data_IF_392056299440
#
_entry.id   IF_392056299440
#
_cell.length_a   1.000
_cell.length_b   1.000
_cell.length_c   1.000
_cell.angle_alpha   90.00
_cell.angle_beta   90.00
_cell.angle_gamma   90.00
#
_symmetry.space_group_name_H-M   'P 1'
#
loop_
_entity.id
_entity.type
_entity.pdbx_description
1 polymer ?
#
# COMPACT_ATOMS: atom_id res chain seq x y z
N UNK A 1 18.76 -36.68 -5.90
CA UNK A 1 18.18 -38.01 -4.74
C UNK A 1 16.80 -37.44 -4.17
N UNK A 2 15.64 -37.66 -4.33
CA UNK A 2 14.61 -37.21 -3.63
C UNK A 2 14.79 -37.99 -2.31
N UNK A 3 14.76 -37.88 -1.02
CA UNK A 3 14.80 -37.92 0.32
C UNK A 3 13.29 -37.63 1.05
N UNK A 4 13.00 -38.85 1.44
CA UNK A 4 11.56 -38.23 2.36
C UNK A 4 12.10 -38.92 3.96
N UNK A 5 11.79 -38.00 4.78
CA UNK A 5 12.03 -38.01 5.59
C UNK A 5 11.18 -38.02 7.08
N UNK A 6 11.33 -39.59 7.79
CA UNK A 6 9.59 -39.73 8.69
C UNK A 6 10.69 -39.43 10.09
N UNK A 7 10.84 -37.50 10.46
CA UNK A 7 11.82 -37.40 11.08
C UNK A 7 11.13 -36.09 12.06
N UNK A 8 10.10 -36.29 12.21
CA UNK A 8 9.14 -35.21 13.13
C UNK A 8 9.64 -35.77 14.34
N UNK A 9 10.34 -34.44 15.50
CA UNK A 9 10.30 -35.17 16.60
C UNK A 9 8.86 -34.31 17.68
N UNK A 10 8.59 -33.27 17.23
CA UNK A 10 7.88 -32.05 18.55
C UNK A 10 6.97 -31.31 17.21
N UNK A 11 5.86 -30.95 17.73
CA UNK A 11 5.25 -30.15 17.16
C UNK A 11 4.18 -29.32 18.37
N UNK A 12 4.95 -27.80 17.66
CA UNK A 12 4.69 -26.42 18.37
C UNK A 12 3.79 -25.67 18.04
N UNK A 13 2.64 -25.33 18.11
CA UNK A 13 1.39 -24.42 17.50
C UNK A 13 1.63 -24.88 15.97
N UNK A 14 1.91 -23.79 15.18
CA UNK A 14 2.79 -23.93 13.70
C UNK A 14 3.58 -24.22 13.22
N UNK A 15 4.63 -24.75 14.23
CA UNK A 15 5.89 -25.58 14.39
C UNK A 15 6.10 -26.67 14.31
N UNK A 16 6.92 -27.47 13.47
CA UNK A 16 7.58 -28.86 13.62
C UNK A 16 8.89 -28.97 13.42
N UNK A 17 9.45 -29.58 14.41
CA UNK A 17 11.05 -29.61 14.81
C UNK A 17 11.22 -31.12 14.07
N UNK A 18 12.17 -30.97 13.44
CA UNK A 18 12.79 -32.82 12.51
C UNK A 18 14.11 -32.31 12.99
N UNK A 19 14.57 -33.80 13.16
CA UNK A 19 15.69 -34.45 13.43
C UNK A 19 16.51 -35.06 12.30
N UNK A 20 18.20 -34.86 12.29
CA UNK A 20 18.70 -36.00 11.13
C UNK A 20 18.98 -35.52 9.46
N UNK A 21 18.52 -34.19 9.70
CA UNK A 21 18.09 -33.77 7.64
C UNK A 21 19.43 -33.26 7.81
N UNK A 22 19.47 -33.05 6.37
CA UNK A 22 21.09 -32.54 6.27
C UNK A 22 20.87 -32.17 4.79
N UNK A 23 22.07 -31.12 4.15
CA UNK A 23 21.63 -30.02 3.04
C UNK A 23 20.57 -29.16 2.90
N UNK A 24 20.08 -28.92 4.11
CA UNK A 24 18.92 -27.94 3.70
C UNK A 24 19.59 -26.30 3.74
N UNK A 25 18.84 -25.71 3.21
CA UNK A 25 18.86 -24.20 3.00
C UNK A 25 18.07 -23.59 4.21
N UNK A 26 18.12 -22.24 4.36
CA UNK A 26 17.31 -21.06 5.59
C UNK A 26 16.04 -20.99 4.08
N UNK A 27 15.14 -20.93 4.23
CA UNK A 27 13.70 -20.64 3.84
C UNK A 27 13.38 -21.92 2.64
N UNK A 28 14.26 -22.97 2.96
CA UNK A 28 13.24 -23.70 1.90
C UNK A 28 12.28 -24.01 1.99
N UNK A 29 11.34 -24.82 0.94
CA UNK A 29 9.93 -25.54 1.47
C UNK A 29 10.27 -26.94 1.84
N UNK A 30 9.32 -27.31 2.39
CA UNK A 30 8.98 -28.60 2.55
C UNK A 30 7.57 -29.14 2.47
N UNK A 31 8.00 -29.81 1.32
CA UNK A 31 6.46 -31.10 1.03
C UNK A 31 6.11 -31.41 1.99
N UNK A 32 4.89 -31.85 2.96
CA UNK A 32 4.54 -32.52 4.14
C UNK A 32 3.35 -33.43 4.08
N UNK A 33 3.42 -34.65 3.59
CA UNK A 33 2.24 -35.58 3.21
C UNK A 33 2.27 -36.64 5.00
N UNK A 34 0.79 -36.13 5.03
CA UNK A 34 -0.06 -36.61 6.29
C UNK A 34 -0.28 -37.97 5.91
N UNK A 35 -0.56 -38.70 6.93
CA UNK A 35 -0.97 -39.95 6.24
C UNK A 35 -2.27 -40.35 6.03
N UNK A 36 -3.13 -39.83 5.94
CA UNK A 36 -4.30 -39.58 4.58
C UNK A 36 -4.24 -39.37 3.63
N UNK A 37 -2.80 -38.96 3.16
CA UNK A 37 -2.02 -38.48 1.87
C UNK A 37 -2.29 -36.74 1.58
N UNK A 38 -2.58 -36.14 2.13
CA UNK A 38 -3.19 -34.59 2.42
C UNK A 38 -1.64 -34.31 2.22
N UNK A 39 -1.58 -33.30 1.08
CA UNK A 39 -0.43 -32.48 1.33
C UNK A 39 -0.36 -31.20 2.11
N UNK A 40 0.68 -31.06 2.48
CA UNK A 40 0.86 -29.95 3.08
C UNK A 40 2.39 -28.96 2.61
N UNK A 41 2.00 -27.76 2.84
CA UNK A 41 3.95 -27.32 2.99
C UNK A 41 3.88 -26.81 4.04
N UNK A 42 5.23 -26.30 4.28
CA UNK A 42 5.95 -25.46 5.30
C UNK A 42 7.47 -24.66 4.55
N UNK A 43 7.81 -23.89 5.67
CA UNK A 43 9.17 -23.28 5.17
C UNK A 43 10.08 -23.68 6.54
N UNK A 44 11.36 -23.80 6.22
CA UNK A 44 12.23 -23.96 6.86
C UNK A 44 12.92 -22.69 7.37
N UNK A 45 12.81 -22.17 8.91
CA UNK A 45 12.81 -21.55 9.58
C UNK A 45 13.86 -21.17 10.58
N UNK A 46 14.87 -22.16 10.79
CA UNK A 46 15.61 -22.43 11.70
C UNK A 46 16.57 -23.59 11.57
N UNK A 47 17.86 -23.87 11.46
CA UNK A 47 18.97 -25.39 11.55
C UNK A 47 19.98 -25.05 12.34
N UNK A 48 20.07 -25.83 13.02
CA UNK A 48 20.62 -26.24 14.17
C UNK A 48 21.39 -27.33 13.49
N UNK A 49 22.51 -27.09 12.97
CA UNK A 49 23.23 -28.69 12.48
C UNK A 49 22.41 -29.79 11.59
N UNK A 50 21.94 -30.48 12.43
CA UNK A 50 20.70 -31.93 11.69
C UNK A 50 19.39 -31.38 12.04
N UNK A 51 19.66 -30.56 12.84
CA UNK A 51 18.06 -30.07 13.61
C UNK A 51 17.47 -28.88 12.92
N UNK A 52 16.53 -29.11 12.48
CA UNK A 52 15.38 -28.14 11.53
C UNK A 52 14.18 -27.57 11.92
N UNK A 53 13.50 -26.49 12.19
CA UNK A 53 12.61 -25.96 12.31
C UNK A 53 11.26 -25.46 11.41
N UNK A 54 10.56 -26.33 11.19
CA UNK A 54 9.52 -25.74 9.84
C UNK A 54 8.45 -25.30 10.43
N UNK A 55 8.16 -23.98 9.27
CA UNK A 55 6.82 -23.65 9.75
C UNK A 55 5.64 -23.93 8.72
N UNK A 56 4.61 -24.59 9.29
CA UNK A 56 3.92 -25.52 8.21
C UNK A 56 2.79 -24.48 7.74
N UNK A 57 2.27 -23.80 6.89
CA UNK A 57 1.43 -23.14 6.18
C UNK A 57 0.17 -23.62 6.34
N UNK A 58 -0.34 -24.89 6.52
CA UNK A 58 -1.68 -25.19 6.71
C UNK A 58 -2.22 -25.39 7.83
N UNK A 59 -1.39 -24.83 8.78
CA UNK A 59 -1.20 -25.67 10.73
C UNK A 59 -0.81 -26.87 10.45
N UNK A 60 -0.52 -27.46 11.42
CA UNK A 60 0.08 -28.30 12.25
C UNK A 60 -1.14 -29.54 12.40
N UNK A 61 -2.34 -29.66 12.57
CA UNK A 61 -3.17 -30.29 12.63
C UNK A 61 -3.44 -31.90 12.24
N UNK A 62 -3.82 -33.12 12.81
CA UNK A 62 -3.07 -34.37 12.13
C UNK A 62 -1.87 -34.65 11.42
N UNK A 63 -1.03 -33.79 11.86
CA UNK A 63 0.42 -33.88 11.89
C UNK A 63 0.72 -35.09 13.05
N UNK A 64 0.90 -36.11 12.51
CA UNK A 64 1.68 -37.24 13.38
C UNK A 64 3.75 -37.67 13.25
N UNK A 65 3.70 -37.58 14.67
CA UNK A 65 5.02 -37.53 14.94
C UNK A 65 5.92 -39.11 14.38
N UNK A 66 4.77 -40.43 13.80
CA UNK A 66 5.46 -41.27 13.35
C UNK A 66 5.10 -41.94 11.80
N UNK A 67 3.78 -40.99 11.21
CA UNK A 67 3.82 -41.51 10.25
C UNK A 67 3.78 -40.10 9.29
N UNK A 68 3.94 -38.77 9.48
CA UNK A 68 4.13 -37.80 8.39
C UNK A 68 5.25 -37.90 7.67
N UNK A 69 5.09 -37.95 6.18
CA UNK A 69 6.41 -37.60 5.66
C UNK A 69 6.71 -36.16 5.18
N UNK A 70 7.87 -35.81 5.31
CA UNK A 70 8.17 -34.87 4.49
C UNK A 70 9.50 -34.77 3.75
N UNK A 71 9.14 -34.04 2.60
CA UNK A 71 10.72 -33.93 1.44
C UNK A 71 11.14 -32.63 1.13
N UNK A 72 12.38 -31.90 1.18
CA UNK A 72 12.94 -30.86 0.92
C UNK A 72 12.78 -30.86 -0.62
N UNK A 73 12.58 -29.50 -1.01
CA UNK A 73 11.99 -29.14 -2.08
C UNK A 73 13.13 -28.62 -2.65
N UNK A 74 14.33 -28.58 -2.14
CA UNK A 74 15.87 -27.59 -2.80
C UNK A 74 15.85 -26.36 -3.24
N UNK A 75 14.56 -25.76 -2.92
CA UNK A 75 14.32 -24.41 -3.20
C UNK A 75 13.44 -23.15 -2.05
N UNK A 76 13.78 -22.09 -2.04
CA UNK A 76 12.41 -21.20 -1.20
C UNK A 76 10.78 -21.40 -2.26
N UNK A 77 10.25 -20.75 -1.73
CA UNK A 77 9.14 -20.82 -2.10
C UNK A 77 8.96 -19.48 -3.04
N UNK A 78 8.24 -20.05 -4.84
CA UNK A 78 8.72 -20.04 -5.87
C UNK A 78 7.19 -19.92 -6.42
N UNK A 79 7.06 -18.13 -7.09
CA UNK A 79 5.78 -17.70 -7.40
C UNK A 79 5.76 -17.75 -9.01
N UNK A 80 4.65 -18.76 -9.78
CA UNK A 80 4.36 -18.96 -11.20
C UNK A 80 4.16 -17.67 -11.02
N UNK A 81 4.61 -17.06 -12.62
CA UNK A 81 4.64 -16.01 -13.34
C UNK A 81 4.05 -16.31 -14.71
N UNK A 82 3.23 -15.52 -15.48
CA UNK A 82 2.43 -15.89 -16.87
C UNK A 82 1.66 -14.05 -17.04
N UNK A 83 1.96 -13.74 -18.36
CA UNK A 83 0.63 -12.86 -18.37
C UNK A 83 -0.93 -13.20 -18.25
N UNK A 84 -1.10 -14.11 -18.13
CA UNK A 84 -2.29 -14.57 -17.99
C UNK A 84 -2.75 -14.20 -16.63
N UNK A 85 -1.62 -13.87 -15.26
CA UNK A 85 -2.30 -13.61 -14.34
C UNK A 85 -2.93 -12.25 -13.97
N UNK A 86 -2.82 -11.66 -15.07
CA UNK A 86 -3.88 -9.94 -15.16
C UNK A 86 -5.09 -10.78 -15.54
N UNK A 87 -6.05 -9.88 -14.02
CA UNK A 87 -7.49 -10.42 -14.13
C UNK A 87 -7.81 -11.42 -13.09
N UNK A 88 -6.61 -12.23 -12.47
CA UNK A 88 -7.00 -13.39 -11.87
C UNK A 88 -7.25 -12.98 -9.88
N UNK A 89 -7.74 -13.87 -9.46
CA UNK A 89 -7.70 -13.42 -8.08
C UNK A 89 -7.46 -14.74 -7.62
N UNK A 90 -6.40 -13.92 -6.44
CA UNK A 90 -5.40 -15.57 -5.76
C UNK A 90 -5.56 -15.79 -4.40
N UNK A 91 -5.25 -16.67 -3.75
CA UNK A 91 -5.05 -16.55 -1.85
C UNK A 91 -4.05 -15.79 -1.67
N UNK A 92 -4.02 -15.74 -0.58
CA UNK A 92 -2.83 -14.83 0.34
C UNK A 92 -1.07 -15.86 -0.17
N UNK A 93 -1.22 -16.83 -0.66
CA UNK A 93 -0.40 -17.94 -1.07
C UNK A 93 0.08 -17.59 -2.79
N UNK A 94 -0.91 -16.86 -3.32
CA UNK A 94 -1.14 -16.91 -4.81
C UNK A 94 -1.57 -17.81 -5.72
N UNK A 95 -2.31 -18.79 -5.19
CA UNK A 95 -3.04 -19.68 -5.52
C UNK A 95 -4.14 -19.18 -6.22
N UNK A 96 -4.92 -19.30 -7.43
CA UNK A 96 -5.80 -19.28 -8.00
C UNK A 96 -7.10 -19.83 -7.07
N UNK A 97 -8.32 -18.72 -6.69
CA UNK A 97 -9.06 -19.37 -6.22
C UNK A 97 -10.74 -18.34 -7.62
N UNK A 98 -10.40 -18.43 -8.31
CA UNK A 98 -11.42 -17.29 -8.89
C UNK A 98 -12.41 -18.79 -9.94
N UNK A 99 -11.68 -19.73 -10.25
CA UNK A 99 -12.16 -21.05 -10.55
C UNK A 99 -11.71 -21.22 -12.08
N UNK A 100 -10.79 -20.43 -12.54
CA UNK A 100 -10.44 -20.68 -13.95
C UNK A 100 -8.86 -21.02 -13.78
N UNK A 101 -8.95 -22.69 -13.02
CA UNK A 101 -7.68 -22.90 -13.61
C UNK A 101 -6.50 -22.62 -12.73
N UNK A 102 -5.18 -23.71 -12.93
CA UNK A 102 -4.25 -23.07 -12.29
C UNK A 102 -3.24 -21.90 -13.44
N UNK A 103 -2.37 -21.18 -12.87
CA UNK A 103 -1.62 -20.81 -13.76
C UNK A 103 -0.28 -21.41 -14.60
N UNK A 104 -0.15 -21.25 -15.75
CA UNK A 104 1.07 -22.22 -16.63
C UNK A 104 1.95 -21.13 -16.27
N UNK A 105 2.80 -21.43 -15.77
CA UNK A 105 3.97 -20.40 -15.62
C UNK A 105 5.25 -20.43 -16.88
N UNK A 106 5.56 -19.08 -17.04
CA UNK A 106 6.52 -18.60 -18.21
C UNK A 106 7.48 -18.87 -17.45
N UNK A 107 7.26 -18.65 -16.28
CA UNK A 107 8.77 -18.10 -15.40
C UNK A 107 8.36 -18.83 -14.05
N UNK A 108 9.35 -18.81 -12.68
CA UNK A 108 8.93 -19.00 -11.37
C UNK A 108 10.32 -18.09 -10.95
N UNK A 109 9.80 -17.47 -9.88
CA UNK A 109 10.75 -16.14 -9.40
C UNK A 109 10.18 -16.15 -7.69
N UNK A 110 11.41 -16.40 -7.05
CA UNK A 110 11.95 -16.15 -5.45
C UNK A 110 10.91 -15.31 -5.17
N UNK A 111 9.92 -15.12 -4.04
CA UNK A 111 9.12 -14.96 -3.83
C UNK A 111 9.66 -13.34 -2.84
N UNK A 112 10.81 -13.58 -2.14
CA UNK A 112 11.32 -13.09 -0.96
C UNK A 112 12.18 -11.58 -2.12
N UNK A 113 12.17 -11.64 -3.08
CA UNK A 113 12.99 -10.48 -4.58
C UNK A 113 14.27 -10.26 -4.14
N UNK A 114 14.38 -8.87 -4.18
CA UNK A 114 15.42 -8.19 -4.01
C UNK A 114 15.10 -6.63 -3.84
N UNK A 115 15.47 -6.03 -2.92
CA UNK A 115 15.29 -4.46 -3.34
C UNK A 115 15.80 -4.05 -4.51
N UNK A 116 15.55 -3.09 -4.88
CA UNK A 116 16.59 -2.27 -6.16
C UNK A 116 17.25 -1.84 -5.83
N UNK A 117 18.73 -2.44 -6.52
CA UNK A 117 20.03 -1.65 -6.06
C UNK A 117 19.94 -0.15 -6.52
N UNK A 118 20.22 0.44 -5.83
CA UNK A 118 20.29 2.22 -6.03
C UNK A 118 20.78 2.33 -7.16
N UNK A 119 22.19 2.02 -7.37
CA UNK A 119 22.60 2.13 -8.79
C UNK A 119 21.58 1.94 -10.05
N UNK A 120 21.30 1.12 -10.06
CA UNK A 120 19.74 1.07 -10.93
C UNK A 120 18.81 1.55 -11.20
N UNK A 121 18.85 2.29 -9.86
CA UNK A 121 17.30 2.75 -9.63
C UNK A 121 17.51 4.25 -10.85
N UNK A 122 15.72 4.50 -11.34
CA UNK A 122 15.93 5.52 -12.24
C UNK A 122 15.29 6.53 -11.26
N UNK A 123 15.59 8.02 -11.41
CA UNK A 123 14.54 8.79 -10.37
C UNK A 123 13.18 8.73 -10.55
N UNK A 124 12.57 8.54 -9.62
CA UNK A 124 11.23 8.92 -10.05
C UNK A 124 10.36 10.27 -10.58
N UNK A 125 10.01 10.27 -12.09
CA UNK A 125 9.38 11.48 -12.74
C UNK A 125 7.97 11.11 -13.30
N UNK A 126 6.62 11.96 -13.76
CA UNK A 126 5.47 11.64 -13.81
C UNK A 126 5.35 11.37 -12.80
N UNK A 127 3.64 11.82 -13.12
CA UNK A 127 2.57 11.29 -12.00
C UNK A 127 1.39 10.07 -12.60
N UNK A 128 1.01 9.92 -11.49
CA UNK A 128 -0.13 8.71 -11.97
C UNK A 128 -1.23 9.18 -11.24
N UNK A 129 -2.45 9.41 -11.77
CA UNK A 129 -3.23 10.56 -11.96
C UNK A 129 -4.38 9.53 -10.51
N UNK A 130 -4.86 9.55 -9.67
CA UNK A 130 -5.72 9.05 -8.66
C UNK A 130 -7.23 9.05 -8.96
N UNK A 131 -7.75 10.71 -9.37
CA UNK A 131 -8.67 11.55 -9.84
C UNK A 131 -9.67 11.88 -8.56
N UNK A 132 -8.61 12.03 -7.49
CA UNK A 132 -9.01 12.77 -6.06
C UNK A 132 -8.37 13.81 -5.97
N UNK A 133 -8.90 15.03 -5.92
CA UNK A 133 -8.19 16.29 -6.06
C UNK A 133 -7.46 16.82 -4.73
N UNK A 134 -7.62 16.10 -3.33
CA UNK A 134 -6.53 16.10 -2.34
C UNK A 134 -5.49 15.66 -2.78
N UNK A 135 -5.63 14.54 -3.10
CA UNK A 135 -4.13 13.59 -3.36
C UNK A 135 -3.09 14.19 -4.93
N UNK A 136 -3.80 14.24 -5.46
CA UNK A 136 -3.68 14.85 -7.24
C UNK A 136 -3.03 16.06 -7.36
N UNK A 137 -3.64 17.17 -6.51
CA UNK A 137 -2.90 18.92 -6.12
C UNK A 137 -2.21 18.71 -5.17
N UNK A 138 -1.91 17.93 -4.13
CA UNK A 138 -1.36 18.66 -2.89
C UNK A 138 -0.33 17.28 -2.42
N UNK A 139 -0.59 16.43 -2.86
CA UNK A 139 0.25 14.95 -2.12
C UNK A 139 0.98 14.26 -3.62
N UNK A 140 0.85 14.95 -4.51
CA UNK A 140 0.99 14.14 -6.21
C UNK A 140 2.02 12.88 -6.10
N UNK A 141 0.93 11.98 -6.57
CA UNK A 141 1.74 10.29 -6.36
C UNK A 141 2.78 10.37 -7.56
N UNK A 142 3.90 9.99 -7.21
CA UNK A 142 5.01 9.64 -8.37
C UNK A 142 4.95 8.28 -8.60
N UNK A 143 5.36 8.14 -9.77
CA UNK A 143 5.57 6.73 -10.59
C UNK A 143 7.06 6.37 -10.08
N UNK A 144 6.21 5.01 -9.45
CA UNK A 144 7.92 4.61 -8.73
C UNK A 144 7.93 4.88 -7.65
N UNK A 145 6.99 5.93 -6.73
CA UNK A 145 6.69 6.07 -5.52
C UNK A 145 6.50 4.91 -4.38
N UNK A 146 6.35 5.28 -2.60
CA UNK A 146 6.11 4.43 -2.33
C UNK A 146 5.54 5.80 -1.40
N UNK A 147 4.03 5.67 -1.22
CA UNK A 147 3.12 6.95 -0.84
C UNK A 147 2.65 6.20 0.03
N UNK A 148 2.55 6.00 1.38
CA UNK A 148 1.64 5.29 2.67
C UNK A 148 0.10 6.14 2.25
N UNK A 149 -0.77 5.48 3.16
CA UNK A 149 -2.33 5.86 3.65
C UNK A 149 -2.10 5.29 4.82
N UNK A 150 -2.19 6.27 5.77
CA UNK A 150 -2.34 6.32 7.09
C UNK A 150 -4.06 6.63 7.74
N UNK A 151 -4.60 5.13 8.18
CA UNK A 151 -5.72 5.08 8.13
C UNK A 151 -6.43 5.04 9.81
N UNK A 152 -7.22 4.99 10.49
CA UNK A 152 -7.45 4.46 11.46
C UNK A 152 -8.75 3.44 11.33
N UNK A 153 -8.90 2.34 12.56
CA UNK A 153 -9.69 1.72 12.22
C UNK A 153 -11.27 1.88 12.38
N UNK A 154 -12.42 1.59 11.14
CA UNK A 154 -13.24 1.55 11.03
C UNK A 154 -13.14 2.79 10.00
N UNK A 155 -12.50 3.50 9.63
CA UNK A 155 -12.33 4.74 8.54
C UNK A 155 -12.53 4.05 7.41
N UNK A 156 -13.17 4.40 6.26
CA UNK A 156 -12.59 4.68 5.22
C UNK A 156 -11.77 4.37 4.02
N UNK A 157 -10.75 4.00 4.69
CA UNK A 157 -9.65 3.45 3.68
C UNK A 157 -10.33 2.35 3.01
N UNK A 158 -10.69 1.79 3.14
CA UNK A 158 -10.70 0.30 1.97
C UNK A 158 -11.82 0.93 0.69
N UNK A 159 -13.10 2.35 0.80
CA UNK A 159 -13.37 2.61 -0.05
C UNK A 159 -12.48 3.55 -1.01
N UNK A 160 -11.70 4.32 -0.04
CA UNK A 160 -10.69 4.85 -0.97
C UNK A 160 -9.52 4.29 -2.00
N UNK A 161 -9.53 3.06 -1.20
CA UNK A 161 -8.25 1.97 -2.18
C UNK A 161 -9.01 1.97 -3.60
N UNK A 162 -10.68 1.39 -2.94
CA UNK A 162 -11.41 0.91 -4.41
C UNK A 162 -11.62 2.24 -5.35
N UNK A 163 -11.50 3.38 -4.95
CA UNK A 163 -11.77 3.79 -5.55
C UNK A 163 -10.28 4.55 -6.40
N UNK A 164 -9.45 4.48 -5.94
CA UNK A 164 -7.91 4.77 -6.47
C UNK A 164 -7.99 3.63 -7.41
N UNK A 165 -7.93 2.48 -7.13
CA UNK A 165 -8.05 1.57 -8.30
C UNK A 165 -9.22 1.91 -9.37
N UNK A 166 -10.06 2.04 -9.33
CA UNK A 166 -10.91 1.85 -10.36
C UNK A 166 -10.81 3.15 -11.32
N UNK A 167 -10.16 4.61 -10.80
CA UNK A 167 -9.74 5.63 -11.24
C UNK A 167 -8.59 6.01 -11.25
N UNK A 168 -7.51 5.31 -10.79
CA UNK A 168 -6.10 5.54 -11.57
C UNK A 168 -5.88 5.16 -12.91
N UNK A 169 -4.53 5.97 -13.49
CA UNK A 169 -4.35 6.12 -15.08
C UNK A 169 -3.06 7.13 -14.71
N UNK A 170 -2.19 6.93 -15.72
CA UNK A 170 -1.33 7.66 -16.49
C UNK A 170 -1.16 8.55 -17.22
N UNK A 171 -0.75 9.72 -17.09
CA UNK A 171 -0.77 10.78 -18.25
C UNK A 171 0.25 10.22 -19.06
N UNK A 172 -0.63 10.39 -20.74
CA UNK A 172 0.31 10.88 -22.05
C UNK A 172 0.97 9.01 -22.15
N UNK A 173 0.27 7.46 -21.40
CA UNK A 173 1.21 6.64 -21.51
C UNK A 173 -0.28 6.04 -22.67
N UNK A 174 0.03 5.02 -23.52
CA UNK A 174 -0.77 4.04 -24.00
C UNK A 174 -1.34 3.39 -22.54
N UNK A 175 -2.43 3.44 -22.32
CA UNK A 175 -3.61 2.51 -20.76
C UNK A 175 -3.40 1.64 -21.46
N UNK A 176 -2.95 0.58 -22.13
CA UNK A 176 -2.69 -0.64 -22.54
C UNK A 176 -1.60 -1.16 -21.46
N UNK A 177 -0.82 -0.14 -20.91
CA UNK A 177 0.58 -0.62 -20.04
C UNK A 177 0.35 -0.05 -18.84
N UNK A 178 -1.02 -0.03 -18.34
CA UNK A 178 -1.24 0.35 -16.92
C UNK A 178 -1.77 -0.89 -16.15
N UNK A 179 -1.62 -1.10 -15.04
CA UNK A 179 -2.17 -2.39 -13.98
C UNK A 179 -1.90 -2.23 -12.63
N UNK A 180 -2.68 -2.54 -12.42
CA UNK A 180 -3.05 -2.60 -10.81
C UNK A 180 -2.42 -4.16 -10.03
N UNK A 181 -1.97 -4.68 -8.88
CA UNK A 181 -1.92 -5.43 -8.14
C UNK A 181 -2.21 -4.66 -6.96
N UNK A 182 -3.48 -5.78 -6.43
CA UNK A 182 -4.00 -5.10 -5.15
C UNK A 182 -4.29 -6.57 -4.41
N UNK A 183 -3.43 -6.40 -2.75
CA UNK A 183 -3.21 -7.46 -1.68
C UNK A 183 -4.00 -6.82 -0.59
N UNK A 184 -4.83 -7.79 -0.17
CA UNK A 184 -5.69 -7.57 0.85
C UNK A 184 -5.13 -9.02 2.16
N UNK A 185 -4.61 -8.53 3.65
CA UNK A 185 -4.32 -8.72 4.26
C UNK A 185 -5.29 -9.31 5.53
N UNK A 186 -5.55 -9.95 6.09
CA UNK A 186 -6.09 -10.20 7.29
C UNK A 186 -7.72 -9.23 7.32
N UNK A 187 -8.46 -9.02 6.26
CA UNK A 187 -9.78 -8.38 5.95
C UNK A 187 -10.76 -9.70 5.84
N UNK A 188 -11.58 -9.17 6.58
CA UNK A 188 -12.53 -10.26 6.99
C UNK A 188 -13.46 -10.55 5.31
N UNK A 189 -14.34 -11.36 5.45
CA UNK A 189 -14.98 -11.97 4.32
C UNK A 189 -15.84 -10.76 3.53
N UNK A 190 -17.00 -10.66 4.01
CA UNK A 190 -17.48 -9.36 3.25
C UNK A 190 -16.35 -8.42 2.75
N UNK A 191 -15.31 -7.74 3.47
CA UNK A 191 -14.65 -6.85 3.14
C UNK A 191 -14.05 -7.57 1.25
N UNK A 192 -13.45 -8.38 1.70
CA UNK A 192 -12.74 -9.76 0.82
C UNK A 192 -13.82 -9.31 -0.77
N UNK A 193 -15.22 -9.49 -0.60
CA UNK A 193 -16.79 -9.46 -1.44
C UNK A 193 -16.66 -8.44 -2.34
N UNK A 194 -16.46 -7.22 -1.19
CA UNK A 194 -16.71 -6.29 -1.28
C UNK A 194 -15.50 -5.77 -2.35
N UNK A 195 -14.37 -5.87 -2.21
CA UNK A 195 -13.13 -5.53 -3.16
C UNK A 195 -13.72 -6.19 -4.88
N UNK A 196 -13.91 -7.37 -4.33
CA UNK A 196 -13.95 -7.63 -5.45
C UNK A 196 -15.00 -7.59 -6.69
N UNK A 197 -16.43 -7.52 -5.39
CA UNK A 197 -17.53 -6.99 -6.33
C UNK A 197 -17.25 -5.98 -7.39
N UNK A 198 -16.89 -4.79 -6.54
CA UNK A 198 -16.66 -3.25 -6.67
C UNK A 198 -15.58 -3.31 -8.11
N UNK A 199 -14.56 -4.33 -7.91
CA UNK A 199 -13.89 -4.40 -9.34
C UNK A 199 -14.57 -5.17 -10.59
N UNK A 200 -14.96 -6.18 -10.21
CA UNK A 200 -16.37 -6.50 -11.51
C UNK A 200 -17.46 -5.56 -11.81
N UNK A 201 -17.84 -5.07 -11.13
CA UNK A 201 -19.12 -4.21 -11.61
C UNK A 201 -18.36 -2.83 -12.14
N UNK A 202 -16.99 -2.42 -11.44
CA UNK A 202 -16.74 -1.65 -13.03
C UNK A 202 -15.97 -1.55 -13.41
N UNK A 203 -15.63 -3.07 -13.79
CA UNK A 203 -15.28 -3.20 -15.32
C UNK A 203 -13.44 -3.29 -15.16
N UNK A 204 -12.81 -3.08 -13.78
CA UNK A 204 -11.39 -2.50 -13.76
C UNK A 204 -10.50 -4.30 -13.60
N UNK A 205 -11.27 -5.22 -13.19
CA UNK A 205 -10.68 -6.52 -12.93
C UNK A 205 -9.85 -7.03 -14.16
N UNK A 206 -10.31 -7.07 -15.10
CA UNK A 206 -9.15 -7.25 -16.45
C UNK A 206 -7.81 -5.98 -16.57
N UNK A 207 -7.52 -5.40 -15.71
CA UNK A 207 -6.36 -4.70 -15.35
C UNK A 207 -5.77 -5.25 -13.94
N UNK A 208 -6.60 -5.99 -13.36
CA UNK A 208 -6.11 -6.39 -11.08
C UNK A 208 -5.86 -7.48 -11.45
N UNK A 209 -4.60 -8.23 -10.29
CA UNK A 209 -4.19 -8.98 -10.24
C UNK A 209 -4.67 -8.82 -8.74
N UNK A 210 -5.37 -9.89 -7.96
CA UNK A 210 -5.84 -9.55 -6.70
C UNK A 210 -5.40 -10.87 -5.83
N UNK A 211 -5.01 -10.42 -4.84
CA UNK A 211 -4.80 -11.62 -3.66
C UNK A 211 -5.80 -10.99 -2.83
N UNK A 212 -6.32 -12.08 -1.62
CA UNK A 212 -6.75 -12.29 -0.89
C UNK A 212 -6.60 -12.87 0.20
N UNK A 213 -5.96 -12.43 1.48
CA UNK A 213 -5.93 -13.46 2.52
C UNK A 213 -7.39 -13.13 3.56
N UNK A 214 -7.74 -13.64 4.23
CA UNK A 214 -8.62 -13.01 5.04
C UNK A 214 -8.46 -13.30 6.32
N UNK A 215 -9.37 -13.17 6.99
CA UNK A 215 -8.50 -13.00 8.63
C UNK A 215 -8.70 -14.47 9.28
N UNK A 216 -9.79 -15.34 9.05
CA UNK A 216 -9.44 -16.74 9.43
C UNK A 216 -8.36 -17.77 8.33
N UNK A 217 -7.79 -17.15 7.55
CA UNK A 217 -6.89 -17.89 7.02
C UNK A 217 -5.65 -18.50 7.83
N UNK A 218 -4.51 -19.03 7.77
CA UNK A 218 -3.80 -19.29 8.72
C UNK A 218 -2.52 -17.62 8.44
N UNK A 219 -1.51 -17.34 9.39
CA UNK A 219 -1.41 -15.89 9.43
C UNK A 219 -0.28 -15.86 8.89
N UNK A 220 0.60 -17.20 8.68
CA UNK A 220 1.51 -17.16 7.97
C UNK A 220 1.69 -17.14 6.22
N UNK A 221 0.28 -17.23 5.90
CA UNK A 221 -0.43 -16.60 4.51
C UNK A 221 -0.14 -15.35 4.20
N UNK A 222 -0.65 -14.71 5.30
CA UNK A 222 -0.38 -13.26 5.87
C UNK A 222 0.96 -12.73 5.09
N UNK A 223 1.47 -13.38 5.57
CA UNK A 223 3.14 -12.61 5.57
C UNK A 223 3.87 -13.05 4.46
N UNK A 224 3.22 -14.33 3.42
CA UNK A 224 3.81 -14.31 2.11
C UNK A 224 2.92 -13.00 0.98
N UNK A 225 1.67 -13.13 1.58
CA UNK A 225 0.66 -12.34 0.62
C UNK A 225 1.21 -10.10 -0.10
N UNK A 226 1.99 -10.16 0.51
CA UNK A 226 2.46 -8.85 0.26
C UNK A 226 3.75 -9.08 -0.16
N UNK A 227 4.91 -10.11 -0.50
CA UNK A 227 5.67 -10.98 -0.96
C UNK A 227 4.99 -11.44 -2.43
N UNK A 228 4.33 -12.20 -2.47
CA UNK A 228 3.57 -12.87 -3.76
C UNK A 228 3.46 -11.32 -4.73
N UNK A 229 2.59 -10.59 -4.25
CA UNK A 229 2.26 -9.70 -4.54
C UNK A 229 2.81 -8.67 -5.68
N UNK A 230 4.35 -8.40 -4.56
CA UNK A 230 5.45 -7.49 -5.14
C UNK A 230 5.91 -8.57 -6.40
N UNK A 231 6.31 -9.99 -6.53
CA UNK A 231 6.44 -10.82 -6.74
C UNK A 231 5.63 -10.22 -8.63
N UNK A 232 4.61 -10.47 -8.38
CA UNK A 232 4.01 -10.22 -9.56
C UNK A 232 3.84 -9.50 -10.08
N UNK A 233 4.09 -7.94 -9.75
CA UNK A 233 4.42 -6.58 -9.76
C UNK A 233 6.05 -6.20 -10.35
N UNK A 234 6.82 -6.80 -10.02
CA UNK A 234 7.93 -6.90 -10.67
C UNK A 234 7.69 -8.09 -11.91
N UNK A 235 7.45 -8.64 -11.96
CA UNK A 235 7.55 -9.37 -13.35
C UNK A 235 6.77 -8.82 -14.21
N UNK A 236 5.51 -8.35 -14.24
CA UNK A 236 4.85 -7.44 -14.67
C UNK A 236 5.19 -6.26 -15.44
N UNK A 237 6.20 -5.33 -14.51
CA UNK A 237 6.94 -3.80 -14.57
C UNK A 237 8.07 -3.78 -15.11
N UNK A 238 8.90 -5.39 -14.96
CA UNK A 238 10.24 -5.02 -15.72
C UNK A 238 10.24 -6.39 -16.77
N UNK A 239 10.08 -7.30 -16.61
CA UNK A 239 9.79 -8.12 -18.14
C UNK A 239 8.63 -7.67 -19.07
N UNK A 240 7.57 -7.28 -18.55
CA UNK A 240 6.42 -6.95 -19.67
C UNK A 240 6.14 -5.47 -19.74
N UNK A 241 7.07 -4.76 -18.88
CA UNK A 241 7.46 -2.92 -19.00
C UNK A 241 5.86 -2.10 -18.96
N UNK A 242 5.52 -2.98 -17.90
CA UNK A 242 4.09 -2.51 -17.19
C UNK A 242 4.31 -1.35 -16.38
N UNK A 243 3.44 -0.36 -15.99
CA UNK A 243 3.28 0.60 -15.17
C UNK A 243 2.42 0.00 -14.33
N UNK A 244 2.57 -1.15 -13.17
CA UNK A 244 2.07 -1.40 -11.88
C UNK A 244 1.69 -0.07 -10.84
N UNK A 245 0.55 -0.32 -10.19
CA UNK A 245 0.55 0.10 -9.31
C UNK A 245 0.08 -0.69 -8.43
N UNK A 246 0.49 -0.98 -7.04
CA UNK A 246 0.28 -2.05 -5.96
C UNK A 246 0.23 -1.47 -4.78
N UNK A 247 -1.33 -2.09 -4.43
CA UNK A 247 -2.12 -1.46 -2.80
C UNK A 247 -2.12 -2.71 -1.71
N UNK A 248 -1.42 -2.32 -1.08
CA UNK A 248 -1.49 -3.18 0.24
C UNK A 248 -2.27 -3.14 1.38
N UNK A 249 -3.19 -3.56 1.53
CA UNK A 249 -4.68 -3.51 2.71
C UNK A 249 -4.50 -4.72 3.56
N UNK A 250 -4.29 -4.72 4.54
CA UNK A 250 -3.46 -3.94 5.98
C UNK A 250 -2.13 -3.78 6.37
N UNK A 251 -1.20 -3.22 6.36
CA UNK A 251 0.14 -3.51 6.31
C UNK A 251 0.38 -3.64 8.03
N UNK A 252 -0.73 -3.17 8.72
CA UNK A 252 -0.75 -3.60 10.36
C UNK A 252 -1.12 -4.51 10.77
N UNK A 253 -2.15 -5.66 9.97
CA UNK A 253 -2.34 -7.08 9.98
C UNK A 253 -1.57 -7.65 9.65
N UNK A 254 -0.47 -7.29 8.42
CA UNK A 254 0.63 -7.91 8.28
C UNK A 254 1.98 -7.74 9.34
N UNK A 255 2.12 -6.86 10.11
CA UNK A 255 3.27 -6.16 10.99
C UNK A 255 2.30 -7.15 12.75
N UNK A 256 1.28 -7.48 12.79
CA UNK A 256 0.44 -8.20 13.57
C UNK A 256 0.89 -9.48 13.15
N UNK A 257 1.24 -9.81 12.07
CA UNK A 257 1.72 -11.79 11.81
C UNK A 257 2.99 -11.62 12.09
N UNK A 258 3.93 -11.37 11.92
CA UNK A 258 5.00 -10.77 12.02
C UNK A 258 5.09 -11.09 14.13
N UNK A 259 4.10 -10.22 14.39
CA UNK A 259 4.48 -10.36 15.84
C UNK A 259 4.23 -11.76 16.52
N UNK A 260 3.03 -12.48 16.38
CA UNK A 260 2.72 -13.44 16.57
C UNK A 260 3.85 -14.90 16.14
N UNK A 261 4.11 -14.83 14.92
CA UNK A 261 5.31 -15.61 14.68
C UNK A 261 6.38 -15.69 15.37
N UNK A 262 7.11 -14.15 15.68
CA UNK A 262 8.22 -13.73 16.47
C UNK A 262 7.77 -14.21 17.54
N UNK A 263 6.71 -14.37 18.05
CA UNK A 263 6.53 -14.78 19.62
C UNK A 263 6.53 -16.00 19.77
N UNK A 264 5.76 -16.76 18.36
CA UNK A 264 5.69 -18.39 18.43
C UNK A 264 7.00 -18.94 18.62
N UNK A 265 7.75 -18.40 17.69
CA UNK A 265 9.14 -18.72 18.32
C UNK A 265 10.21 -18.39 19.40
N UNK A 266 9.51 -17.61 20.37
CA UNK A 266 10.29 -17.24 21.58
C UNK A 266 11.20 -16.26 21.13
N UNK A 267 10.99 -15.65 20.32
CA UNK A 267 12.11 -14.56 20.28
C UNK A 267 12.21 -12.76 21.11
N UNK A 268 12.63 -12.62 21.43
CA UNK A 268 12.93 -11.60 21.95
C UNK A 268 12.69 -10.56 21.47
N UNK A 269 11.22 -9.90 22.15
CA UNK A 269 10.37 -8.89 21.65
C UNK A 269 11.05 -7.14 21.65
N UNK A 270 11.09 -6.49 20.60
CA UNK A 270 11.13 -5.38 20.69
C UNK A 270 10.06 -4.12 21.10
N UNK A 271 10.17 -3.20 20.69
CA UNK A 271 8.92 -1.88 20.99
C UNK A 271 7.59 -2.30 20.46
N UNK A 272 6.81 -2.52 21.70
CA UNK A 272 5.37 -2.94 21.35
C UNK A 272 5.14 -4.13 21.38
N UNK A 273 6.22 -4.87 21.60
CA UNK A 273 5.91 -6.38 21.33
C UNK A 273 6.52 -6.92 19.48
N UNK A 274 6.84 -6.46 18.72
CA UNK A 274 6.79 -6.57 17.46
C UNK A 274 8.29 -7.17 17.01
N UNK A 275 8.76 -7.78 16.41
CA UNK A 275 9.86 -8.46 16.32
C UNK A 275 11.26 -7.05 16.16
N UNK A 276 12.49 -7.26 16.38
CA UNK A 276 13.66 -6.21 16.47
C UNK A 276 13.76 -6.16 14.84
N UNK A 277 13.50 -7.02 14.12
CA UNK A 277 13.35 -6.77 12.37
C UNK A 277 12.30 -6.30 11.43
N UNK A 278 11.43 -5.77 12.61
CA UNK A 278 10.25 -5.41 11.86
C UNK A 278 10.46 -4.04 10.74
N UNK A 279 11.68 -3.48 10.94
CA UNK A 279 11.81 -2.24 10.23
C UNK A 279 12.54 -2.64 9.06
N UNK A 280 13.32 -3.92 8.65
CA UNK A 280 14.32 -4.55 7.86
C UNK A 280 13.45 -5.16 7.01
N UNK A 281 12.46 -5.81 7.70
CA UNK A 281 11.34 -6.78 6.81
C UNK A 281 10.23 -5.54 6.52
N UNK A 282 9.78 -4.41 7.00
CA UNK A 282 8.88 -3.62 6.27
C UNK A 282 9.72 -3.35 5.06
N UNK A 283 10.96 -2.61 4.98
CA UNK A 283 11.98 -1.95 4.18
C UNK A 283 12.13 -2.79 3.04
N UNK A 284 12.13 -4.28 3.23
CA UNK A 284 12.72 -5.62 2.12
C UNK A 284 11.63 -5.81 1.28
N UNK A 285 9.83 -5.13 1.65
CA UNK A 285 8.71 -4.73 0.80
C UNK A 285 8.90 -3.58 -0.03
N UNK A 286 8.82 -2.45 1.04
CA UNK A 286 8.86 -1.04 0.35
C UNK A 286 9.99 -1.02 -0.86
N UNK A 287 10.84 -1.07 -0.64
CA UNK A 287 12.00 -0.82 -1.31
C UNK A 287 12.38 -1.73 -2.48
N UNK A 288 11.22 -2.45 -2.76
CA UNK A 288 10.83 -2.85 -4.07
C UNK A 288 10.17 -2.01 -4.90
N UNK A 289 9.80 -1.12 -4.66
CA UNK A 289 8.71 -0.21 -5.69
C UNK A 289 10.56 0.44 -6.14
N UNK A 290 9.97 1.02 -7.20
CA UNK A 290 10.60 2.04 -7.83
C UNK A 290 11.05 1.43 -9.41
N UNK A 291 11.44 2.56 -10.03
CA UNK A 291 12.25 2.66 -11.90
C UNK A 291 13.49 1.82 -12.16
N UNK A 292 13.90 1.28 -13.10
CA UNK A 292 15.22 0.30 -13.08
C UNK A 292 15.87 1.08 -14.71
N UNK A 293 17.05 1.18 -14.64
CA UNK A 293 17.75 1.58 -15.69
C UNK A 293 17.15 0.64 -16.82
N UNK A 294 17.09 0.52 -18.02
CA UNK A 294 16.81 -0.13 -19.26
C UNK A 294 15.55 -0.78 -19.22
N UNK A 295 14.65 -0.33 -18.08
CA UNK A 295 13.62 -0.94 -18.36
C UNK A 295 12.10 0.33 -18.35
N UNK A 296 11.37 0.32 -19.17
CA UNK A 296 10.14 1.54 -19.25
C UNK A 296 9.16 1.08 -18.18
N UNK A 297 9.20 -0.31 -17.36
CA UNK A 297 8.00 -0.12 -16.56
C UNK A 297 8.50 0.21 -15.36
N UNK A 298 7.54 0.83 -14.19
CA UNK A 298 7.73 0.78 -12.73
C UNK A 298 6.54 0.46 -11.65
N UNK A 299 7.12 0.23 -10.77
CA UNK A 299 6.65 -0.63 -9.69
C UNK A 299 5.96 0.79 -8.66
N UNK A 300 4.86 1.43 -8.60
CA UNK A 300 4.49 2.12 -7.46
C UNK A 300 3.65 1.65 -6.06
N UNK A 301 4.07 1.92 -4.97
CA UNK A 301 3.51 1.37 -4.23
C UNK A 301 2.37 2.35 -2.95
N UNK A 302 1.01 2.16 -2.59
CA UNK A 302 -0.05 2.53 -1.77
C UNK A 302 -0.39 1.45 -0.63
N UNK A 303 1.23 1.18 0.18
CA UNK A 303 0.92 0.65 1.70
C UNK A 303 -0.59 1.67 2.51
N UNK A 304 -1.63 0.82 3.06
CA UNK A 304 -2.28 1.03 3.50
C UNK A 304 -2.10 0.31 5.12
N UNK A 305 -2.18 1.45 5.99
CA UNK A 305 -2.10 1.09 7.30
C UNK A 305 -3.44 1.67 7.70
N UNK A 306 -3.60 0.70 9.56
CA UNK A 306 -4.60 1.08 10.31
C UNK A 306 -3.79 1.55 11.70
N UNK A 307 -3.63 2.94 12.29
CA UNK A 307 -3.23 3.31 13.07
C UNK A 307 -3.96 2.78 14.49
N UNK A 308 -3.24 1.92 15.43
CA UNK A 308 -3.92 1.72 16.96
C UNK A 308 -3.97 2.51 17.39
N UNK A 309 -5.29 2.96 17.89
CA UNK A 309 -5.76 3.90 18.73
C UNK A 309 -5.64 5.64 17.90
N UNK A 310 -5.31 5.76 16.51
CA UNK A 310 -5.09 6.84 15.73
C UNK A 310 -4.08 7.35 16.38
N UNK A 311 -3.49 6.42 16.97
CA UNK A 311 -1.49 6.63 17.41
C UNK A 311 -0.54 7.03 15.69
N UNK A 312 -0.23 8.36 15.61
CA UNK A 312 1.12 8.14 14.43
C UNK A 312 2.32 7.42 15.18
N UNK A 313 2.47 8.14 16.30
CA UNK A 313 3.75 7.77 16.84
C UNK A 313 4.18 5.91 17.22
N UNK A 314 2.91 4.83 16.78
CA UNK A 314 2.88 3.86 16.89
C UNK A 314 3.95 2.87 15.90
N UNK A 315 4.68 2.02 16.14
CA UNK A 315 5.95 1.12 15.23
C UNK A 315 5.97 1.09 14.59
N UNK A 316 4.17 0.68 13.69
CA UNK A 316 3.87 0.58 12.29
C UNK A 316 4.20 2.05 11.69
N UNK A 317 3.22 2.67 11.52
CA UNK A 317 3.15 3.98 10.91
C UNK A 317 4.59 5.01 11.15
N UNK A 318 5.54 4.66 12.30
CA UNK A 318 6.54 5.32 12.60
C UNK A 318 7.66 4.70 11.96
N UNK A 319 7.83 3.70 11.69
CA UNK A 319 9.07 2.95 10.73
C UNK A 319 8.61 3.03 9.33
N UNK A 320 7.17 2.55 8.82
CA UNK A 320 6.64 2.76 7.82
C UNK A 320 7.16 4.66 7.14
N UNK A 321 7.19 5.45 7.77
CA UNK A 321 6.76 6.89 7.61
C UNK A 321 8.72 7.04 7.17
N UNK A 322 9.85 6.16 7.96
CA UNK A 322 11.18 6.65 7.93
C UNK A 322 11.21 5.83 6.50
N UNK A 323 10.82 4.76 5.74
CA UNK A 323 11.12 4.09 4.96
C UNK A 323 10.50 4.78 3.57
N UNK A 324 9.18 4.99 3.59
CA UNK A 324 8.43 5.84 2.19
C UNK A 324 8.91 7.14 2.22
N UNK A 325 8.59 7.77 1.14
CA UNK A 325 8.59 9.25 0.08
C UNK A 325 7.34 9.83 0.73
N UNK A 326 7.12 9.59 1.86
CA UNK A 326 5.86 10.92 2.16
C UNK A 326 4.61 9.89 3.26
N UNK A 327 3.19 10.80 3.29
CA UNK A 327 2.30 9.68 3.79
C UNK A 327 0.85 10.40 3.34
N UNK A 328 0.00 9.99 3.32
CA UNK A 328 -1.49 10.84 3.31
C UNK A 328 -2.43 9.68 4.96
N UNK A 329 -2.42 11.22 5.04
CA UNK A 329 -3.26 10.92 6.39
C UNK A 329 -4.55 11.33 6.86
N UNK A 330 -5.44 10.03 7.06
CA UNK A 330 -7.21 10.05 7.34
C UNK A 330 -7.16 10.44 8.60
N UNK A 331 -8.26 11.11 8.81
CA UNK A 331 -9.03 12.06 9.90
C UNK A 331 -9.85 11.99 10.20
N UNK A 332 -10.02 11.34 11.65
CA UNK A 332 -11.33 10.50 11.95
C UNK A 332 -12.41 11.86 12.18
N UNK A 333 -12.01 13.28 12.63
CA UNK A 333 -12.90 14.17 12.81
C UNK A 333 -13.49 14.88 11.34
N UNK A 334 -12.91 14.25 10.27
CA UNK A 334 -13.09 14.84 8.68
C UNK A 334 -14.19 13.64 8.68
N UNK A 335 -14.15 12.62 8.56
CA UNK A 335 -14.95 11.45 8.70
C UNK A 335 -16.27 11.74 9.35
N UNK A 336 -16.06 12.15 10.70
CA UNK A 336 -17.30 12.54 11.54
C UNK A 336 -17.66 13.60 11.18
N UNK A 337 -17.21 14.36 10.13
CA UNK A 337 -18.23 15.33 9.44
C UNK A 337 -19.30 15.29 8.43
N UNK A 338 -18.69 13.82 7.57
CA UNK A 338 -19.31 13.45 6.68
C UNK A 338 -18.38 13.50 5.29
N UNK A 339 -17.27 14.23 5.52
CA UNK A 339 -16.23 14.30 4.44
C UNK A 339 -16.05 13.15 4.07
N UNK A 340 -15.46 13.22 2.86
CA UNK A 340 -14.91 11.83 2.14
C UNK A 340 -14.19 12.23 1.13
N UNK A 341 -12.99 11.79 0.27
CA UNK A 341 -12.31 11.08 1.71
C UNK A 341 -11.57 12.19 2.46
N UNK A 342 -11.40 11.60 3.86
CA UNK A 342 -11.34 12.00 5.03
C UNK A 342 -9.68 12.55 4.96
N UNK A 343 -9.20 13.11 3.69
CA UNK A 343 -7.34 13.06 3.85
C UNK A 343 -7.74 14.60 5.17
N UNK A 344 -6.81 14.35 5.62
CA UNK A 344 -5.73 15.73 6.11
C UNK A 344 -4.99 16.05 5.58
N UNK A 345 -5.06 17.43 5.19
CA UNK A 345 -4.12 17.74 4.29
C UNK A 345 -2.22 18.47 4.98
N UNK A 346 -2.86 18.69 6.40
CA UNK A 346 -1.57 19.44 7.01
C UNK A 346 -0.52 18.50 7.15
N UNK A 347 -0.64 17.44 7.74
CA UNK A 347 0.47 16.13 8.06
C UNK A 347 0.66 15.28 6.99
N UNK A 348 -0.28 14.98 5.43
CA UNK A 348 -0.13 14.96 4.31
C UNK A 348 1.31 15.29 3.30
N UNK A 349 2.15 14.71 3.00
CA UNK A 349 3.03 15.36 1.83
C UNK A 349 3.19 14.05 1.40
N UNK A 350 4.13 14.44 -0.25
CA UNK A 350 4.64 13.71 -1.01
C UNK A 350 6.04 14.09 -1.20
N UNK A 351 6.75 13.60 -1.06
CA UNK A 351 8.58 14.43 -1.23
C UNK A 351 9.07 14.16 -2.25
N UNK A 352 8.37 13.29 -3.12
CA UNK A 352 8.83 13.93 -4.80
C UNK A 352 7.77 14.47 -5.64
N UNK A 353 7.01 14.69 -5.51
CA UNK A 353 5.76 15.97 -5.57
C UNK A 353 6.59 16.78 -6.95
N UNK A 354 6.93 17.28 -6.43
CA UNK A 354 7.76 19.09 -7.27
C UNK A 354 8.68 18.53 -8.37
N UNK A 355 9.40 17.08 -8.64
CA UNK A 355 10.16 16.55 -9.28
C UNK A 355 8.89 16.10 -10.48
N UNK A 356 7.82 15.79 -9.94
CA UNK A 356 6.46 15.13 -11.57
C UNK A 356 5.91 15.73 -11.67
N UNK A 357 5.25 16.90 -11.22
CA UNK A 357 4.34 17.92 -11.45
C UNK A 357 4.85 19.58 -11.85
N UNK A 358 3.74 20.41 -12.78
CA UNK A 358 4.43 21.62 -13.43
C UNK A 358 4.65 21.74 -15.12
N UNK A 359 5.63 22.47 -15.87
CA UNK A 359 5.80 22.39 -17.19
C UNK A 359 6.20 21.02 -17.09
N UNK A 360 5.40 20.58 -18.69
CA UNK A 360 5.66 18.90 -19.24
C UNK A 360 4.75 17.86 -18.34
N UNK A 361 4.45 17.76 -17.19
CA UNK A 361 3.55 16.80 -16.48
C UNK A 361 2.58 17.36 -15.96
N UNK A 362 2.56 18.04 -15.39
CA UNK A 362 0.66 18.72 -15.37
C UNK A 362 0.90 20.22 -15.77
N UNK A 363 0.08 21.24 -15.15
CA UNK A 363 0.20 22.73 -15.27
C UNK A 363 1.40 23.31 -14.73
N UNK A 364 1.91 24.43 -15.42
CA UNK A 364 2.84 25.21 -14.76
C UNK A 364 2.40 25.94 -13.20
N UNK A 365 1.30 26.52 -13.13
CA UNK A 365 0.56 26.56 -11.74
C UNK A 365 0.66 25.70 -10.73
N UNK A 366 0.44 24.22 -11.40
CA UNK A 366 0.48 23.22 -9.85
C UNK A 366 1.23 23.44 -8.81
N UNK A 367 2.72 23.21 -8.50
CA UNK A 367 3.52 23.67 -7.63
C UNK A 367 2.91 24.87 -6.63
N UNK A 368 3.09 26.37 -6.85
CA UNK A 368 2.55 27.75 -6.64
C UNK A 368 1.27 27.49 -5.97
N UNK A 369 0.28 27.01 -6.66
CA UNK A 369 -0.95 26.98 -6.72
C UNK A 369 -1.25 25.77 -5.03
N UNK A 370 -0.38 24.67 -5.33
CA UNK A 370 -0.36 23.49 -4.03
C UNK A 370 0.10 24.07 -3.01
N UNK A 371 1.23 25.02 -3.38
CA UNK A 371 2.09 25.80 -1.70
C UNK A 371 0.91 27.04 -1.07
N UNK A 372 0.12 27.69 -1.98
CA UNK A 372 -0.62 28.68 -1.65
C UNK A 372 -1.97 27.85 -1.13
N UNK A 373 -2.51 26.80 -1.42
CA UNK A 373 -3.44 26.07 -0.50
C UNK A 373 -3.59 25.49 0.85
N UNK A 374 -2.23 24.81 0.86
CA UNK A 374 -2.13 24.37 1.77
C UNK A 374 -1.57 25.08 2.74
N UNK A 375 -0.79 26.75 2.85
CA UNK A 375 -0.69 27.54 3.53
C UNK A 375 -1.76 28.25 4.24
N UNK A 376 -2.52 29.08 2.97
CA UNK A 376 -4.07 29.06 2.97
C UNK A 376 -5.04 28.21 4.01
N UNK A 377 -4.71 26.88 3.96
CA UNK A 377 -5.49 26.28 4.76
C UNK A 377 -4.29 26.07 6.10
N UNK A 378 -3.33 26.14 6.45
CA UNK A 378 -3.13 26.41 7.98
C UNK A 378 -3.30 27.35 8.48
N UNK A 379 -3.56 28.76 7.76
CA UNK A 379 -3.96 29.64 8.41
C UNK A 379 -5.41 29.82 8.62
N UNK A 380 -6.38 28.77 8.41
CA UNK A 380 -7.91 28.38 8.45
C UNK A 380 -7.88 27.75 9.98
N UNK A 381 -6.76 26.59 10.52
CA UNK A 381 -6.51 26.18 11.56
C UNK A 381 -6.21 27.04 12.61
N UNK A 382 -5.18 27.90 12.50
CA UNK A 382 -5.18 29.41 13.22
C UNK A 382 -6.02 29.76 13.77
N UNK A 383 -7.14 30.61 12.34
CA UNK A 383 -8.39 30.96 12.73
C UNK A 383 -9.30 30.40 13.33
N UNK A 384 -9.44 29.13 13.06
CA UNK A 384 -10.21 28.39 14.16
C UNK A 384 -9.84 28.25 15.84
N UNK A 385 -8.68 27.92 15.86
CA UNK A 385 -8.05 27.75 17.30
C UNK A 385 -8.09 29.29 18.06
N UNK A 386 -8.10 30.16 17.45
CA UNK A 386 -8.09 31.94 17.96
C UNK A 386 -9.73 31.94 18.36
N UNK A 387 -10.74 32.01 17.04
CA UNK A 387 -12.33 31.62 17.30
C UNK A 387 -12.81 30.76 18.38
N UNK A 388 -12.09 29.68 19.15
CA UNK A 388 -12.60 28.84 19.53
C UNK A 388 -12.16 29.58 21.28
N UNK A 389 -11.15 30.82 21.35
CA UNK A 389 -10.81 31.09 22.56
C UNK A 389 -11.60 32.88 22.46
N UNK A 390 -11.86 33.56 21.65
CA UNK A 390 -12.61 34.64 21.39
C UNK A 390 -13.86 34.59 21.13
N UNK A 391 -13.90 34.39 20.35
CA UNK A 391 -15.47 33.63 19.40
C UNK A 391 -15.41 34.43 17.96
N UNK A 392 -16.18 34.00 17.23
CA UNK A 392 -16.18 33.94 15.70
C UNK A 392 -16.20 35.74 15.85
N UNK A 393 -17.31 36.24 16.28
CA UNK A 393 -17.53 37.58 16.20
C UNK A 393 -16.14 38.45 16.44
N UNK A 394 -15.73 38.17 17.14
CA UNK A 394 -13.79 39.29 17.61
C UNK A 394 -13.29 38.90 16.14
N UNK A 395 -13.44 38.23 15.69
CA UNK A 395 -12.15 38.03 14.77
C UNK A 395 -12.20 38.99 13.27
N UNK A 396 -10.74 39.14 13.17
CA UNK A 396 -9.98 40.30 12.26
C UNK A 396 -11.27 39.73 10.63
N UNK A 397 -11.19 40.61 9.90
CA UNK A 397 -11.84 40.74 8.52
C UNK A 397 -11.58 39.76 7.58
N UNK A 398 -9.80 39.38 7.97
CA UNK A 398 -8.92 38.64 7.16
C UNK A 398 -9.10 37.25 8.24
N UNK A 399 -9.51 36.82 8.93
CA UNK A 399 -9.70 35.71 9.92
C UNK A 399 -11.06 35.18 9.36
N UNK A 400 -11.80 35.84 9.44
CA UNK A 400 -13.41 35.81 8.83
C UNK A 400 -13.38 35.07 7.54
N UNK A 401 -12.39 35.83 6.49
CA UNK A 401 -12.25 35.21 5.37
C UNK A 401 -11.90 33.99 5.30
N UNK A 402 -10.62 33.76 6.17
CA UNK A 402 -9.98 32.37 5.94
C UNK A 402 -11.02 31.18 6.92
N UNK A 403 -11.88 31.25 7.27
CA UNK A 403 -12.69 30.98 8.23
C UNK A 403 -13.37 30.21 7.09
N UNK A 404 -14.29 31.25 6.55
CA UNK A 404 -14.88 30.93 4.82
C UNK A 404 -14.46 29.91 4.13
N UNK A 405 -12.82 30.15 3.90
CA UNK A 405 -12.02 29.57 2.59
C UNK A 405 -12.06 28.37 2.98
N UNK A 406 -12.17 28.25 4.54
CA UNK A 406 -11.83 26.76 5.20
C UNK A 406 -13.08 25.68 4.92
N UNK A 407 -14.09 26.39 5.16
CA UNK A 407 -15.17 25.78 4.59
C UNK A 407 -15.47 25.13 3.58
N UNK A 408 -15.41 26.42 2.53
CA UNK A 408 -15.55 25.77 1.28
C UNK A 408 -14.36 24.69 0.84
N UNK A 409 -13.06 25.14 0.89
CA UNK A 409 -11.85 23.86 0.79
C UNK A 409 -12.51 22.46 1.20
N UNK A 410 -12.44 22.11 2.30
CA UNK A 410 -13.32 21.16 3.00
C UNK A 410 -14.61 20.83 2.09
N UNK A 411 -15.80 21.29 1.96
CA UNK A 411 -16.71 21.08 0.96
C UNK A 411 -16.57 20.85 -0.40
N UNK A 412 -15.67 21.64 -0.89
CA UNK A 412 -16.11 21.46 -2.29
C UNK A 412 -14.40 20.76 -2.99
N UNK A 413 -13.46 21.02 -2.35
CA UNK A 413 -12.38 20.52 -2.60
C UNK A 413 -11.63 18.80 -1.98
N UNK A 414 -11.93 18.89 -0.97
CA UNK A 414 -11.49 17.83 0.06
C UNK A 414 -12.79 16.83 0.03
N UNK A 415 -14.04 17.10 -0.11
CA UNK A 415 -15.18 16.23 0.03
C UNK A 415 -15.01 16.20 -1.62
N UNK A 416 -15.69 14.75 -1.74
CA UNK A 416 -15.44 14.37 -3.32
C UNK A 416 -16.43 13.35 -3.31
N UNK A 417 -17.01 12.97 -4.31
CA UNK A 417 -17.93 11.97 -4.18
C UNK A 417 -17.49 10.31 -4.69
N UNK A 418 -17.51 9.69 -4.11
CA UNK A 418 -16.93 8.13 -3.78
C UNK A 418 -16.88 7.54 -5.80
N UNK A 419 -17.68 7.99 -6.49
CA UNK A 419 -17.50 7.59 -7.73
C UNK A 419 -17.46 8.96 -8.51
N UNK A 420 -17.04 10.03 -8.28
CA UNK A 420 -16.24 11.38 -8.70
C UNK A 420 -15.06 11.10 -8.93
N UNK A 421 -14.73 11.41 -10.50
CA UNK A 421 -13.63 11.24 -10.65
C UNK A 421 -12.57 12.93 -11.66
N UNK A 422 -12.24 13.76 -10.92
CA UNK A 422 -11.58 14.68 -11.36
C UNK A 422 -10.16 14.76 -12.12
N UNK A 423 -10.17 15.63 -13.34
CA UNK A 423 -9.00 15.55 -13.49
C UNK A 423 -8.18 16.65 -13.11
N UNK A 424 -6.81 16.78 -13.39
CA UNK A 424 -5.72 17.06 -12.83
C UNK A 424 -6.35 18.82 -12.90
N UNK A 425 -6.17 19.28 -14.14
CA UNK A 425 -6.97 20.42 -14.63
C UNK A 425 -8.29 20.80 -13.69
N UNK A 426 -9.28 19.74 -13.26
CA UNK A 426 -9.88 20.42 -12.94
C UNK A 426 -10.27 20.65 -11.35
N UNK A 427 -9.46 20.27 -10.84
CA UNK A 427 -8.48 19.98 -9.41
C UNK A 427 -7.78 21.52 -9.63
N UNK A 428 -6.92 21.79 -10.25
CA UNK A 428 -6.32 23.31 -10.40
C UNK A 428 -7.34 24.33 -10.86
N UNK A 429 -8.12 24.36 -11.17
CA UNK A 429 -9.35 25.24 -11.38
C UNK A 429 -10.06 25.56 -10.53
N UNK A 430 -10.67 24.39 -9.51
CA UNK A 430 -11.16 24.42 -8.24
C UNK A 430 -10.12 25.11 -7.33
N UNK A 431 -8.94 24.73 -7.12
CA UNK A 431 -8.18 25.10 -6.04
C UNK A 431 -8.06 26.86 -6.29
N UNK A 432 -8.08 27.08 -7.54
CA UNK A 432 -7.97 28.76 -8.00
C UNK A 432 -9.32 29.21 -7.57
N UNK A 433 -10.64 28.34 -8.27
CA UNK A 433 -11.51 29.21 -7.48
C UNK A 433 -11.91 29.47 -5.80
N UNK A 434 -11.10 28.98 -5.22
CA UNK A 434 -11.45 28.59 -3.86
C UNK A 434 -9.90 29.76 -3.30
N UNK A 435 -9.43 30.04 -3.98
CA UNK A 435 -8.28 30.65 -3.18
C UNK A 435 -9.11 32.26 -3.79
N UNK A 436 -9.92 32.35 -4.94
CA UNK A 436 -10.00 33.84 -5.36
C UNK A 436 -11.06 34.29 -4.10
N UNK A 437 -11.77 33.49 -3.50
CA UNK A 437 -12.39 33.50 -2.16
C UNK A 437 -11.50 34.80 -1.22
N UNK A 438 -10.18 34.82 -0.83
CA UNK A 438 -9.12 35.58 -0.10
C UNK A 438 -8.39 36.63 -1.01
N UNK A 439 -8.32 37.78 -0.22
CA UNK A 439 -7.67 39.16 -1.07
C UNK A 439 -6.52 38.67 -1.57
N UNK A 440 -6.01 39.17 -2.70
CA UNK A 440 -4.61 39.17 -3.49
C UNK A 440 -3.56 38.99 -3.05
N UNK A 441 -3.88 40.06 -1.66
CA UNK A 441 -2.50 39.91 -0.97
C UNK A 441 -2.31 39.40 -0.04
N UNK A 442 -3.44 38.43 0.08
CA UNK A 442 -2.57 36.91 1.47
C UNK A 442 -2.50 35.52 0.36
N UNK A 443 -1.80 35.67 -1.20
CA UNK A 443 -1.42 35.12 -1.65
C UNK A 443 0.07 35.01 -2.22
N UNK A 444 0.51 34.85 -1.29
CA UNK A 444 2.27 35.66 -0.84
C UNK A 444 3.49 34.23 -1.87
N UNK A 445 2.84 32.81 -1.88
CA UNK A 445 3.01 31.55 -2.37
C UNK A 445 3.11 31.80 -3.64
N UNK A 446 2.29 32.21 -4.61
CA UNK A 446 2.41 32.34 -5.65
C UNK A 446 2.57 33.77 -6.99
N UNK A 447 3.32 33.46 -7.46
CA UNK A 447 3.77 35.06 -8.64
C UNK A 447 2.54 36.10 -9.20
N UNK A 448 3.40 36.95 -9.49
CA UNK A 448 2.23 37.86 -9.96
C UNK A 448 1.43 37.68 -11.50
N UNK A 449 2.08 37.47 -11.81
CA UNK A 449 1.83 36.39 -13.52
C UNK A 449 0.78 35.80 -13.27
N UNK A 450 1.04 34.50 -12.68
CA UNK A 450 0.17 34.00 -12.41
C UNK A 450 -1.35 34.24 -11.69
N UNK A 451 -1.19 35.02 -10.31
CA UNK A 451 -2.42 35.83 -9.73
C UNK A 451 -3.14 36.42 -11.25
N UNK A 452 -2.52 37.15 -12.06
CA UNK A 452 -2.98 38.02 -13.26
C UNK A 452 -3.82 37.03 -14.40
N UNK A 453 -2.91 36.25 -14.41
CA UNK A 453 -3.86 34.74 -15.21
C UNK A 453 -5.13 33.83 -14.47
N UNK A 454 -4.77 33.98 -13.18
CA UNK A 454 -5.81 32.69 -12.35
C UNK A 454 -6.85 33.19 -11.76
N UNK A 455 -6.55 34.51 -10.90
CA UNK A 455 -6.90 35.01 -9.28
C UNK A 455 -8.26 35.60 -10.29
N UNK A 456 -9.45 35.19 -9.62
CA UNK A 456 -10.58 35.62 -10.27
C UNK A 456 -11.39 36.56 -9.01
N UNK A 457 -10.73 36.67 -7.83
CA UNK A 457 -11.28 37.56 -6.69
C UNK A 457 -11.48 39.33 -7.13
N UNK A 458 -12.33 40.05 -6.15
CA UNK A 458 -12.19 41.44 -6.28
C UNK A 458 -10.96 41.83 -6.28
N UNK A 459 -10.48 42.41 -7.65
CA UNK A 459 -9.12 43.72 -7.63
C UNK A 459 -8.66 44.34 -6.43
#
# INVERSE_FOLDING_TARGET
MIIDYVSVKEINGSLIVMDGVKGVSNEEIVDIRLDNGTMRQGRVVQIEGERIVVQVFEGTRRISLKNTRTRLTGHPMEMPLSPEIIGRVLDGAGKPIDGLGDIFPVKKANINGTPINPVSRVYPKNYINTGISTIDTLMTLIRGQKLPIFSGSGMKHNDLAVQIVRQAKISGANSSNFGVVFAAMGVQKDVAEYFKKSFEESGVLSRVVMLLNLSNDPIIERTLTPRCALTIAEYLAFELDMHILVIMTDMTSYAEALREFSSSKGEIPGRKGYPGYLYSDLASLYERAGMIKGHSGSVTQIPILTMPNDDITHPIPDLTGYITEGQIVLDRSLQGQGLYPPVNVLPSLSRLMKDGIGEGYTRADHQPLANQLFASYAKVIDARSLASVIGEEELSPTDKKYIEFGRLFESKFVNQGFNENRSIEQSLDLGWELLSTLPRAELDRVDDALLDQYYKGDK
#
